data_IF_028982995613
#
_entry.id   IF_028982995613
#
_cell.length_a   1.000
_cell.length_b   1.000
_cell.length_c   1.000
_cell.angle_alpha   90.00
_cell.angle_beta   90.00
_cell.angle_gamma   90.00
#
_symmetry.space_group_name_H-M   'P 1'
#
loop_
_entity.id
_entity.type
_entity.pdbx_description
1 polymer ?
#
# COMPACT_ATOMS: atom_id res chain seq x y z
N UNK A 1 -16.71 24.64 23.83
CA UNK A 1 -18.16 23.90 23.07
C UNK A 1 -17.74 22.67 24.28
N UNK A 2 -18.93 22.28 24.77
CA UNK A 2 -18.97 21.04 25.96
C UNK A 2 -18.47 19.93 25.10
N UNK A 3 -17.61 18.94 26.13
CA UNK A 3 -16.62 18.35 26.02
C UNK A 3 -17.67 16.82 25.16
N UNK A 4 -18.89 16.73 26.27
CA UNK A 4 -19.61 15.60 25.82
C UNK A 4 -20.43 15.68 24.33
N UNK A 5 -20.35 17.05 23.80
CA UNK A 5 -20.96 16.91 22.05
C UNK A 5 -19.90 16.96 21.57
N UNK A 6 -18.72 17.54 21.50
CA UNK A 6 -17.31 17.05 20.85
C UNK A 6 -16.80 16.04 20.83
N UNK A 7 -17.11 14.78 21.66
CA UNK A 7 -17.04 13.32 21.74
C UNK A 7 -18.13 12.68 21.35
N UNK A 8 -19.20 12.98 21.56
CA UNK A 8 -20.41 12.10 20.26
C UNK A 8 -19.63 12.57 19.02
N UNK A 9 -19.79 13.67 18.78
CA UNK A 9 -19.51 14.10 17.14
C UNK A 9 -17.89 13.29 16.79
N UNK A 10 -16.83 13.14 17.38
CA UNK A 10 -15.75 12.74 17.01
C UNK A 10 -15.88 11.39 16.81
N UNK A 11 -16.84 10.62 17.86
CA UNK A 11 -16.67 9.44 17.90
C UNK A 11 -17.56 8.67 16.98
N UNK A 12 -18.96 9.59 16.45
CA UNK A 12 -19.47 9.33 15.02
C UNK A 12 -18.80 9.56 14.26
N UNK A 13 -18.09 10.63 13.64
CA UNK A 13 -17.24 10.93 12.33
C UNK A 13 -15.87 9.90 12.26
N UNK A 14 -15.89 9.14 13.40
CA UNK A 14 -14.33 8.53 13.34
C UNK A 14 -15.41 6.94 12.50
N UNK A 15 -16.36 6.61 13.49
CA UNK A 15 -17.10 5.73 12.39
C UNK A 15 -17.44 5.36 11.68
N UNK A 16 -17.78 6.42 11.19
CA UNK A 16 -18.49 6.85 9.51
C UNK A 16 -16.97 6.95 8.58
N UNK A 17 -15.90 7.18 8.80
CA UNK A 17 -14.41 7.05 8.10
C UNK A 17 -14.27 5.56 8.00
N UNK A 18 -14.12 4.92 9.51
CA UNK A 18 -13.91 3.49 9.60
C UNK A 18 -14.54 2.86 8.29
N UNK A 19 -15.84 2.96 8.38
CA UNK A 19 -16.77 2.63 7.18
C UNK A 19 -16.56 2.49 6.22
N UNK A 20 -15.98 3.96 5.81
CA UNK A 20 -16.06 4.73 3.50
C UNK A 20 -15.15 3.75 3.49
N UNK A 21 -13.69 3.84 4.45
CA UNK A 21 -12.31 3.45 4.08
C UNK A 21 -12.66 1.66 4.27
N UNK A 22 -13.39 0.69 4.33
CA UNK A 22 -13.39 -0.25 4.58
C UNK A 22 -13.66 -1.01 3.60
N UNK A 23 -13.89 -0.71 2.39
CA UNK A 23 -13.82 -2.20 1.08
C UNK A 23 -12.11 -1.65 0.76
N UNK A 24 -11.80 -0.31 1.16
CA UNK A 24 -10.18 -0.54 0.34
C UNK A 24 -9.42 -1.02 0.83
N UNK A 25 -9.57 -0.57 2.81
CA UNK A 25 -8.64 -1.43 3.40
C UNK A 25 -8.80 -3.28 2.95
N UNK A 26 -9.80 -3.61 2.95
CA UNK A 26 -10.12 -5.13 2.42
C UNK A 26 -8.80 -5.35 1.30
N UNK A 27 -8.80 -4.73 0.69
CA UNK A 27 -8.23 -4.88 -0.69
C UNK A 27 -6.39 -4.43 -0.45
N UNK A 28 -6.24 -3.48 0.23
CA UNK A 28 -4.71 -3.59 0.73
C UNK A 28 -4.57 -4.65 1.62
N UNK A 29 -5.33 -5.20 2.36
CA UNK A 29 -4.87 -6.35 2.90
C UNK A 29 -4.79 -7.87 1.93
N UNK A 30 -5.52 -7.59 1.28
CA UNK A 30 -5.39 -9.05 -0.05
C UNK A 30 -3.95 -8.77 -0.70
N UNK A 31 -3.69 -7.49 -0.99
CA UNK A 31 -2.36 -7.62 -1.70
C UNK A 31 -1.25 -7.31 -0.66
N UNK A 32 -1.16 -7.19 0.50
CA UNK A 32 -0.40 -7.04 1.18
C UNK A 32 0.07 -8.77 1.78
N UNK A 33 -1.31 -9.68 1.91
CA UNK A 33 -0.71 -10.61 2.27
C UNK A 33 -0.87 -11.60 0.82
N UNK A 34 -0.51 -11.29 -0.37
CA UNK A 34 -0.13 -11.88 -1.73
C UNK A 34 1.64 -11.38 -1.91
N UNK A 35 1.88 -10.18 -1.43
CA UNK A 35 3.09 -9.31 -1.37
C UNK A 35 4.43 -9.97 -0.40
N UNK A 36 3.50 -10.79 0.93
CA UNK A 36 4.03 -11.27 1.65
C UNK A 36 3.98 -12.67 1.55
N UNK A 37 3.52 -13.62 0.16
CA UNK A 37 3.36 -14.89 -0.41
C UNK A 37 2.26 -16.14 0.71
N UNK A 38 1.42 -14.67 1.47
CA UNK A 38 0.14 -15.86 2.73
C UNK A 38 -1.14 -15.79 1.45
N UNK A 39 -1.17 -15.05 0.94
CA UNK A 39 -2.43 -14.74 0.16
C UNK A 39 -3.06 -15.99 -0.49
N UNK A 40 -4.52 -16.72 -0.36
CA UNK A 40 -4.87 -18.03 -0.93
C UNK A 40 -5.70 -17.16 -2.19
N UNK A 41 -5.01 -17.57 -3.63
CA UNK A 41 -6.23 -17.30 -4.30
C UNK A 41 -7.21 -18.42 -4.34
N UNK A 42 -8.95 -17.27 -4.46
CA UNK A 42 -9.89 -18.66 -4.36
C UNK A 42 -9.70 -19.74 -5.54
N UNK A 43 -9.85 -21.12 -4.76
CA UNK A 43 -9.98 -22.19 -5.74
C UNK A 43 -11.70 -22.02 -6.44
N UNK A 44 -12.06 -21.59 -7.85
CA UNK A 44 -13.38 -21.76 -8.11
C UNK A 44 -13.77 -22.86 -7.54
N UNK A 45 -13.40 -24.27 -7.23
CA UNK A 45 -13.92 -25.76 -6.50
C UNK A 45 -13.28 -26.08 -5.39
N UNK A 46 -13.97 -25.45 -4.43
CA UNK A 46 -13.37 -25.70 -3.17
C UNK A 46 -13.93 -27.67 -2.77
N UNK A 47 -14.56 -28.35 -3.82
CA UNK A 47 -15.16 -29.50 -3.82
C UNK A 47 -14.24 -30.79 -4.29
N UNK A 48 -12.94 -30.19 -4.31
CA UNK A 48 -11.87 -31.33 -4.53
C UNK A 48 -10.50 -31.05 -4.35
N UNK A 49 -10.27 -30.14 -3.68
CA UNK A 49 -9.10 -29.23 -3.88
C UNK A 49 -7.39 -29.96 -3.48
N UNK A 50 -7.46 -31.04 -2.82
CA UNK A 50 -6.34 -31.49 -1.98
C UNK A 50 -5.28 -32.35 -2.88
N UNK A 51 -5.53 -31.96 -4.25
CA UNK A 51 -4.25 -32.71 -5.27
C UNK A 51 -3.82 -31.51 -6.20
N UNK A 52 -4.57 -30.63 -6.10
CA UNK A 52 -4.28 -29.36 -6.98
C UNK A 52 -3.37 -28.54 -6.59
N UNK A 53 -2.67 -28.10 -7.47
CA UNK A 53 -0.95 -26.86 -7.52
C UNK A 53 -1.41 -26.00 -6.96
N UNK A 54 -0.69 -25.09 -6.00
CA UNK A 54 -0.38 -24.21 -5.35
C UNK A 54 0.33 -23.41 -5.95
N UNK A 55 0.35 -23.46 -7.12
CA UNK A 55 1.72 -22.49 -8.26
C UNK A 55 0.63 -21.10 -8.11
N UNK A 56 1.80 -20.44 -8.11
CA UNK A 56 0.43 -18.91 -8.52
C UNK A 56 1.51 -17.83 -9.30
N UNK A 57 0.89 -16.85 -9.93
CA UNK A 57 1.78 -16.14 -11.07
C UNK A 57 2.43 -15.24 -10.16
N UNK A 58 3.65 -14.65 -10.55
CA UNK A 58 4.55 -13.70 -9.92
C UNK A 58 4.09 -12.48 -10.53
N UNK A 59 3.52 -12.42 -11.72
CA UNK A 59 3.22 -11.39 -12.25
C UNK A 59 2.78 -10.07 -11.42
N UNK A 60 2.00 -9.85 -9.76
CA UNK A 60 1.32 -8.67 -9.28
C UNK A 60 2.64 -8.37 -8.29
N UNK A 61 3.46 -9.59 -7.82
CA UNK A 61 4.87 -9.20 -6.90
C UNK A 61 5.43 -8.14 -8.25
N UNK A 62 6.19 -9.00 -9.28
CA UNK A 62 7.33 -8.20 -10.22
C UNK A 62 6.53 -6.92 -10.96
N UNK A 63 4.93 -6.47 -11.18
CA UNK A 63 4.57 -5.38 -11.74
C UNK A 63 4.58 -4.66 -10.39
N UNK A 64 4.20 -4.93 -9.12
CA UNK A 64 3.53 -3.80 -8.19
C UNK A 64 5.34 -3.23 -7.90
N UNK A 65 6.15 -4.19 -7.67
CA UNK A 65 7.21 -4.23 -7.19
C UNK A 65 8.40 -3.09 -8.18
N UNK A 66 8.01 -3.70 -9.56
CA UNK A 66 9.09 -2.56 -10.63
C UNK A 66 8.40 -1.00 -10.48
N UNK A 67 7.01 -0.96 -10.67
CA UNK A 67 6.23 0.83 -10.90
C UNK A 67 7.02 0.73 -9.59
N UNK A 68 7.08 0.32 -8.09
CA UNK A 68 7.72 1.21 -7.09
C UNK A 68 9.05 1.35 -6.82
N UNK A 69 10.22 0.51 -7.74
CA UNK A 69 11.53 1.13 -7.67
C UNK A 69 11.63 1.82 -8.98
N UNK A 70 10.89 1.99 -10.09
CA UNK A 70 10.76 3.23 -11.50
C UNK A 70 10.16 4.10 -10.84
N UNK A 71 8.77 4.50 -10.49
CA UNK A 71 9.08 5.73 -9.64
C UNK A 71 9.22 6.39 -8.95
N UNK A 72 10.05 5.76 -7.81
CA UNK A 72 10.88 5.86 -6.83
C UNK A 72 12.38 7.20 -7.33
N UNK A 73 12.78 5.35 -8.60
CA UNK A 73 13.99 6.32 -8.90
C UNK A 73 14.09 8.02 -9.87
N UNK A 74 12.54 7.51 -10.40
CA UNK A 74 12.60 8.82 -11.10
C UNK A 74 12.05 10.08 -9.98
N UNK A 75 11.28 9.87 -9.14
CA UNK A 75 10.95 10.54 -8.07
C UNK A 75 12.26 11.09 -7.14
N UNK A 76 13.22 10.77 -7.17
CA UNK A 76 14.73 10.91 -6.19
C UNK A 76 15.31 12.09 -7.67
N UNK A 77 15.47 11.48 -8.19
CA UNK A 77 15.99 12.35 -10.02
C UNK A 77 15.48 13.86 -9.75
N UNK A 78 13.96 13.95 -9.51
CA UNK A 78 13.89 15.01 -9.82
C UNK A 78 13.67 15.75 -8.84
N UNK A 79 13.41 15.75 -7.61
CA UNK A 79 13.62 16.26 -5.90
C UNK A 79 14.75 16.62 -6.22
N UNK A 80 16.02 15.73 -6.18
CA UNK A 80 17.21 16.10 -5.79
C UNK A 80 17.80 17.01 -7.17
N UNK A 81 17.35 16.89 -7.95
CA UNK A 81 17.96 18.13 -9.82
C UNK A 81 17.31 19.38 -9.70
N UNK A 82 15.90 18.45 -9.63
CA UNK A 82 14.72 19.64 -10.69
C UNK A 82 14.00 20.70 -9.81
N UNK A 83 14.15 20.48 -8.54
CA UNK A 83 13.05 21.44 -7.32
C UNK A 83 13.68 23.22 -7.76
N UNK A 84 12.81 23.55 -8.30
CA UNK A 84 13.51 24.89 -8.30
C UNK A 84 12.91 25.79 -7.63
N UNK A 85 13.14 26.99 -6.79
CA UNK A 85 12.52 27.74 -6.35
C UNK A 85 12.40 29.09 -7.19
N UNK A 86 10.80 29.97 -6.98
CA UNK A 86 11.00 31.39 -8.00
C UNK A 86 10.46 32.50 -6.99
N UNK A 87 10.97 33.64 -7.48
CA UNK A 87 10.17 34.79 -7.15
C UNK A 87 10.30 35.79 -8.25
N UNK A 88 8.90 36.62 -8.30
CA UNK A 88 8.48 37.41 -9.61
C UNK A 88 9.55 38.98 -8.89
N UNK A 89 9.00 38.90 -7.69
CA UNK A 89 9.02 39.97 -6.64
C UNK A 89 10.86 40.35 -6.21
N UNK A 90 11.51 39.18 -5.50
CA UNK A 90 12.54 39.27 -4.40
C UNK A 90 13.58 38.17 -4.99
N UNK A 91 14.76 38.94 -5.51
CA UNK A 91 15.80 37.64 -6.37
C UNK A 91 16.32 37.24 -5.66
N UNK A 92 17.09 37.14 -4.11
CA UNK A 92 16.94 36.68 -2.70
C UNK A 92 16.15 35.33 -2.49
N UNK A 93 15.10 35.66 -2.37
CA UNK A 93 13.95 34.62 -1.74
C UNK A 93 13.95 33.21 -2.10
N UNK A 94 14.21 33.31 -3.61
CA UNK A 94 14.65 31.39 -4.15
C UNK A 94 15.68 30.80 -3.30
N UNK A 95 16.91 31.65 -3.11
CA UNK A 95 18.08 30.45 -2.34
C UNK A 95 17.54 30.25 -0.97
N UNK A 96 16.64 31.64 -0.53
CA UNK A 96 16.33 31.25 0.97
C UNK A 96 15.16 30.29 1.42
N UNK A 97 14.38 30.05 0.26
CA UNK A 97 13.15 29.10 -0.20
C UNK A 97 14.21 27.87 -0.14
N UNK A 98 15.20 27.86 -0.82
CA UNK A 98 15.86 26.57 -1.29
C UNK A 98 16.76 26.39 0.37
N UNK A 99 17.15 26.93 1.24
CA UNK A 99 18.00 26.95 2.36
C UNK A 99 17.07 26.56 3.39
N UNK A 100 15.88 26.67 3.64
CA UNK A 100 14.74 26.30 4.46
C UNK A 100 14.19 25.33 4.01
N UNK A 101 14.24 24.94 2.90
CA UNK A 101 13.96 23.26 2.41
C UNK A 101 14.73 22.17 2.32
N UNK A 102 15.87 22.76 2.58
CA UNK A 102 16.73 21.49 2.64
C UNK A 102 16.80 21.18 4.09
N UNK A 103 16.85 22.41 5.28
CA UNK A 103 17.21 22.16 6.34
C UNK A 103 15.62 21.72 6.99
N UNK A 104 14.29 21.28 6.18
CA UNK A 104 12.90 21.28 6.48
C UNK A 104 13.22 19.59 6.01
N UNK A 105 14.03 19.20 5.21
CA UNK A 105 14.02 17.73 4.58
C UNK A 105 15.24 16.82 5.38
N UNK A 106 15.90 17.87 6.08
CA UNK A 106 16.73 17.11 6.93
C UNK A 106 16.21 16.91 8.53
N UNK A 107 16.03 17.65 8.75
CA UNK A 107 14.60 17.62 9.74
C UNK A 107 13.73 16.68 10.18
N UNK A 108 12.84 16.29 8.79
CA UNK A 108 11.93 15.55 8.65
C UNK A 108 11.81 14.18 8.06
N UNK A 109 13.38 14.14 7.71
CA UNK A 109 13.65 12.69 6.89
C UNK A 109 12.65 12.68 5.73
N UNK A 110 12.14 13.57 4.58
CA UNK A 110 10.90 14.06 4.61
C UNK A 110 10.99 12.79 3.12
N UNK A 111 12.02 12.65 2.47
CA UNK A 111 11.98 11.68 1.10
C UNK A 111 11.98 10.22 1.79
N UNK A 112 12.40 9.69 2.97
CA UNK A 112 11.89 8.42 3.17
C UNK A 112 10.68 8.63 3.50
N UNK A 113 9.85 9.69 4.51
CA UNK A 113 8.33 9.60 4.12
C UNK A 113 7.59 9.66 2.61
N UNK A 114 8.59 10.12 1.78
CA UNK A 114 7.68 10.62 0.36
C UNK A 114 7.65 8.53 -0.03
N UNK A 115 8.90 8.29 -0.08
CA UNK A 115 9.27 6.78 -0.28
C UNK A 115 8.56 6.03 -0.27
N UNK A 116 8.03 5.76 1.25
CA UNK A 116 6.80 5.29 1.80
C UNK A 116 5.32 5.55 1.43
N UNK A 117 4.88 6.88 1.60
CA UNK A 117 4.05 7.00 1.15
C UNK A 117 3.44 6.38 -0.64
N UNK A 118 4.45 6.68 -1.55
CA UNK A 118 4.74 6.60 -2.93
C UNK A 118 3.99 5.02 -2.83
N UNK A 119 4.90 4.13 -1.43
CA UNK A 119 4.34 2.91 -2.15
C UNK A 119 3.25 2.43 -1.85
N UNK A 120 2.99 3.06 -0.38
CA UNK A 120 1.00 3.21 0.01
C UNK A 120 0.24 3.66 -0.79
N UNK A 121 0.36 4.74 -2.03
CA UNK A 121 -0.56 4.99 -3.04
C UNK A 121 -0.15 4.01 -4.28
N UNK A 122 0.77 2.77 -4.29
CA UNK A 122 0.65 2.02 -5.16
C UNK A 122 -0.03 0.60 -5.15
N UNK A 123 -0.06 1.01 -3.56
CA UNK A 123 -1.19 -0.42 -3.40
C UNK A 123 -2.61 0.36 -3.18
N UNK A 124 -2.47 1.25 -2.30
CA UNK A 124 -4.23 1.93 -2.09
C UNK A 124 -4.74 2.70 -2.57
N UNK A 125 -4.28 3.64 -4.03
CA UNK A 125 -4.06 4.50 -4.69
C UNK A 125 -4.22 5.83 -4.35
N UNK A 126 -3.96 5.86 -3.33
CA UNK A 126 -3.72 7.38 -2.47
C UNK A 126 -2.56 7.38 -1.78
N UNK A 127 -2.26 8.50 -2.38
CA UNK A 127 -0.51 9.19 -1.53
C UNK A 127 -0.68 9.82 -0.41
N UNK A 128 -0.37 9.78 0.51
CA UNK A 128 -1.02 10.27 1.76
C UNK A 128 -0.12 11.01 3.14
N UNK A 129 0.14 11.81 3.29
CA UNK A 129 1.09 12.62 3.96
C UNK A 129 0.81 13.18 5.32
N UNK A 130 1.02 13.16 6.57
CA UNK A 130 1.07 13.94 7.42
C UNK A 130 2.17 14.96 7.28
N UNK A 131 2.40 16.48 7.54
CA UNK A 131 2.80 17.06 7.87
C UNK A 131 2.14 18.37 8.84
N UNK A 132 2.80 18.14 10.28
CA UNK A 132 2.31 18.60 11.23
C UNK A 132 3.46 19.09 12.18
N UNK A 133 3.14 20.36 13.26
CA UNK A 133 4.15 20.66 13.96
C UNK A 133 3.28 19.98 16.00
N UNK A 134 3.70 19.06 16.15
CA UNK A 134 3.12 18.54 17.33
C UNK A 134 4.19 17.95 18.51
N UNK A 135 3.63 17.95 19.73
CA UNK A 135 4.96 17.50 20.72
C UNK A 135 4.76 15.69 20.73
N UNK A 136 6.22 15.73 19.96
CA UNK A 136 6.44 14.39 19.86
C UNK A 136 7.93 13.54 21.46
N UNK A 137 7.38 12.37 21.47
CA UNK A 137 7.86 11.72 22.49
C UNK A 137 9.41 10.91 22.36
N UNK A 138 10.55 11.47 22.46
CA UNK A 138 11.67 11.29 21.91
C UNK A 138 12.13 9.65 22.70
N UNK A 139 13.79 9.94 22.16
CA UNK A 139 13.79 8.07 22.64
C UNK A 139 14.29 7.98 24.41
N UNK A 140 14.89 8.90 24.89
CA UNK A 140 15.04 9.61 26.09
C UNK A 140 13.77 9.72 27.00
N UNK A 141 12.35 9.52 26.42
CA UNK A 141 11.34 9.88 27.28
C UNK A 141 11.02 11.37 27.61
N UNK A 142 11.83 12.28 26.92
CA UNK A 142 11.14 13.78 26.90
C UNK A 142 10.30 14.25 25.63
N UNK A 143 9.77 15.37 25.97
CA UNK A 143 8.49 15.88 25.59
C UNK A 143 8.98 16.57 24.26
N UNK A 144 9.72 16.80 23.15
CA UNK A 144 9.72 17.86 22.10
C UNK A 144 8.64 18.17 21.20
N UNK A 145 8.78 19.81 20.90
CA UNK A 145 7.89 20.13 20.30
C UNK A 145 8.78 20.19 19.04
N UNK A 146 8.31 19.42 17.54
CA UNK A 146 9.05 19.57 16.71
C UNK A 146 7.86 19.37 15.60
N UNK A 147 8.12 19.56 14.31
CA UNK A 147 7.59 19.30 12.82
C UNK A 147 8.04 17.60 12.57
N UNK A 148 6.71 17.24 12.16
CA UNK A 148 6.85 15.78 12.15
C UNK A 148 6.58 15.51 11.02
N UNK A 149 6.76 14.76 10.22
CA UNK A 149 6.63 14.44 9.03
C UNK A 149 6.05 12.78 9.01
N UNK A 150 4.87 12.55 8.56
CA UNK A 150 4.33 10.45 8.45
C UNK A 150 4.00 10.40 7.37
N UNK A 151 4.19 9.12 6.43
CA UNK A 151 3.51 8.69 5.75
C UNK A 151 2.36 7.98 6.24
N UNK A 152 1.40 8.23 5.70
CA UNK A 152 0.07 7.26 6.58
C UNK A 152 -0.54 5.91 6.00
N UNK A 153 -0.22 5.10 6.42
CA UNK A 153 -0.25 4.05 6.32
C UNK A 153 -2.14 3.75 5.64
N UNK A 154 -2.33 3.07 4.72
CA UNK A 154 -3.63 3.10 3.93
C UNK A 154 -4.50 1.78 5.59
N UNK A 155 -4.01 1.01 5.89
CA UNK A 155 -4.41 0.17 7.13
C UNK A 155 -4.66 1.11 8.51
N UNK A 156 -4.42 2.14 8.56
CA UNK A 156 -4.36 3.20 9.60
C UNK A 156 -4.93 4.51 9.40
N UNK A 157 -5.41 5.01 7.94
CA UNK A 157 -5.74 6.17 7.78
C UNK A 157 -7.30 6.04 7.00
N UNK A 158 -7.71 7.21 7.38
CA UNK A 158 -9.22 6.80 6.69
C UNK A 158 -9.24 8.60 6.02
N UNK A 159 -10.29 8.63 5.54
CA UNK A 159 -10.67 9.88 4.85
C UNK A 159 -12.05 9.75 4.38
N UNK A 160 -12.90 10.65 4.86
CA UNK A 160 -14.16 11.70 4.07
C UNK A 160 -14.52 11.31 2.59
N UNK A 161 -15.63 10.83 2.05
CA UNK A 161 -15.58 11.32 0.42
C UNK A 161 -15.49 12.66 0.28
N UNK A 162 -16.12 13.58 0.86
CA UNK A 162 -15.67 14.90 0.21
C UNK A 162 -14.57 15.44 0.82
N UNK A 163 -13.27 14.51 0.97
CA UNK A 163 -12.38 15.50 1.83
C UNK A 163 -12.26 16.48 2.58
N UNK A 164 -13.34 16.33 3.80
CA UNK A 164 -13.29 17.40 4.86
C UNK A 164 -12.86 16.60 5.80
N UNK A 165 -12.93 15.63 6.16
CA UNK A 165 -12.60 14.82 7.56
C UNK A 165 -11.70 13.42 7.35
N UNK A 166 -10.57 13.51 7.99
CA UNK A 166 -9.11 12.90 8.01
C UNK A 166 -8.50 12.44 9.44
N UNK A 167 -8.61 10.64 9.29
CA UNK A 167 -8.70 10.09 10.75
C UNK A 167 -6.93 9.19 10.34
N UNK A 168 -6.34 9.31 11.59
CA UNK A 168 -5.57 7.96 11.59
C UNK A 168 -5.37 7.40 12.66
N UNK A 169 -5.03 6.18 12.61
CA UNK A 169 -4.34 5.69 14.21
C UNK A 169 -3.24 5.07 14.31
N UNK A 170 -2.78 5.80 15.93
CA UNK A 170 -1.21 5.17 16.01
C UNK A 170 -1.37 4.00 17.16
N UNK A 171 -0.52 3.41 17.58
CA UNK A 171 -0.33 2.35 18.60
C UNK A 171 0.58 3.02 19.21
N UNK A 172 0.89 3.05 20.10
CA UNK A 172 1.55 3.62 20.80
C UNK A 172 2.23 2.60 22.36
N UNK A 173 3.64 2.79 22.69
CA UNK A 173 3.57 1.86 24.24
C UNK A 173 2.63 2.32 25.14
N UNK A 174 2.23 2.11 26.13
CA UNK A 174 1.53 2.25 27.31
C UNK A 174 2.47 3.81 28.12
N UNK A 175 4.01 3.21 28.18
CA UNK A 175 4.97 4.24 28.51
C UNK A 175 4.84 5.51 27.88
N UNK A 176 4.82 5.62 26.69
CA UNK A 176 5.02 6.58 25.86
C UNK A 176 3.47 7.77 25.77
N UNK A 177 2.15 6.74 25.96
CA UNK A 177 1.23 7.40 26.15
C UNK A 177 0.94 7.92 27.54
N UNK A 178 1.80 7.47 28.75
CA UNK A 178 1.65 7.86 30.06
C UNK A 178 2.62 9.20 29.92
N UNK A 179 3.48 9.79 29.06
CA UNK A 179 4.35 10.66 28.89
C UNK A 179 3.22 11.80 28.59
N UNK A 180 2.50 11.56 26.71
CA UNK A 180 1.64 12.05 26.63
C UNK A 180 0.37 12.64 26.80
N UNK A 181 -0.27 12.20 28.22
CA UNK A 181 -0.96 12.13 28.80
C UNK A 181 -1.28 13.46 29.56
N UNK A 182 -0.22 13.55 30.09
CA UNK A 182 0.40 14.99 30.62
C UNK A 182 -0.28 16.09 30.42
N UNK A 183 0.12 16.20 28.86
CA UNK A 183 -0.33 17.19 27.55
C UNK A 183 -1.86 17.44 27.66
N UNK A 184 -2.48 16.17 28.01
CA UNK A 184 -4.02 16.15 27.34
C UNK A 184 -4.88 17.30 27.82
N UNK A 185 -5.79 17.98 27.57
CA UNK A 185 -6.90 18.70 28.46
C UNK A 185 -7.64 17.86 29.14
N UNK A 186 -8.00 16.25 28.78
CA UNK A 186 -8.91 15.26 29.27
C UNK A 186 -8.58 14.25 29.66
N UNK A 187 -7.58 13.91 30.22
CA UNK A 187 -6.95 12.61 30.42
C UNK A 187 -7.96 11.39 31.36
N UNK A 188 -8.21 10.75 30.80
CA UNK A 188 -9.17 9.57 31.70
C UNK A 188 -8.65 9.03 32.60
N UNK A 189 -9.47 8.84 33.59
CA UNK A 189 -8.97 8.16 35.22
C UNK A 189 -7.74 6.94 35.05
N UNK A 190 -7.85 6.08 33.98
CA UNK A 190 -6.86 5.25 33.95
C UNK A 190 -6.33 4.54 32.27
N UNK A 191 -5.51 4.68 32.01
CA UNK A 191 -5.11 4.19 30.84
C UNK A 191 -5.14 3.05 30.80
N UNK A 192 -6.26 2.57 29.89
CA UNK A 192 -6.42 1.25 29.29
C UNK A 192 -5.19 0.78 28.22
N UNK A 193 -5.24 -0.60 28.37
CA UNK A 193 -4.29 -1.39 27.52
C UNK A 193 -5.81 -1.05 25.92
N UNK A 194 -5.14 -1.40 25.11
CA UNK A 194 -5.83 -1.23 23.80
C UNK A 194 -5.66 -3.05 23.19
N UNK A 195 -7.00 -3.82 23.35
CA UNK A 195 -7.08 -5.26 23.04
C UNK A 195 -7.37 -5.44 21.77
N UNK A 196 -5.80 -5.66 20.84
CA UNK A 196 -5.89 -6.63 19.54
C UNK A 196 -6.54 -8.12 19.72
N UNK A 197 -8.04 -7.83 18.93
CA UNK A 197 -8.91 -9.43 19.52
C UNK A 197 -9.67 -9.46 18.10
N UNK A 198 -9.48 -8.91 16.84
CA UNK A 198 -9.63 -9.33 15.50
C UNK A 198 -8.35 -10.11 14.47
N UNK A 199 -8.90 -10.94 13.78
CA UNK A 199 -7.87 -11.48 13.19
C UNK A 199 -7.56 -10.52 11.92
N UNK A 200 -7.92 -9.30 11.13
CA UNK A 200 -7.19 -8.59 10.92
C UNK A 200 -6.08 -7.57 11.67
N UNK A 201 -6.33 -7.26 12.72
CA UNK A 201 -5.43 -6.88 13.83
C UNK A 201 -4.19 -7.73 13.64
N UNK A 202 -3.76 -8.88 13.48
CA UNK A 202 -2.78 -9.43 13.76
C UNK A 202 -1.68 -9.19 13.10
N UNK A 203 -2.24 -9.02 11.46
CA UNK A 203 -1.05 -9.14 10.56
C UNK A 203 -0.51 -7.82 9.73
N UNK A 204 -1.40 -6.41 10.49
CA UNK A 204 -1.05 -5.17 11.02
C UNK A 204 0.05 -5.19 12.03
N UNK A 205 0.48 -5.81 13.11
CA UNK A 205 1.54 -6.43 13.74
C UNK A 205 2.04 -6.86 13.38
N UNK A 206 2.40 -7.45 12.76
CA UNK A 206 3.48 -8.55 12.45
C UNK A 206 4.37 -7.75 11.24
N UNK A 207 3.98 -7.10 10.57
CA UNK A 207 4.97 -6.53 9.26
C UNK A 207 5.65 -5.30 9.80
N UNK A 208 5.45 -4.65 11.33
CA UNK A 208 6.01 -3.07 11.23
C UNK A 208 6.84 -3.25 13.04
N UNK A 209 6.24 -4.22 13.86
CA UNK A 209 6.30 -3.49 15.38
C UNK A 209 6.71 -4.03 16.32
N UNK A 210 8.08 -4.56 16.51
CA UNK A 210 8.66 -4.68 18.05
C UNK A 210 8.84 -6.29 18.47
N UNK A 211 10.02 -6.32 19.32
CA UNK A 211 10.05 -7.05 20.36
C UNK A 211 9.60 -7.09 21.30
N UNK A 212 8.78 -7.47 22.36
CA UNK A 212 8.60 -7.45 23.87
C UNK A 212 7.60 -7.77 24.00
N UNK A 213 6.33 -8.02 24.77
CA UNK A 213 4.67 -8.16 25.34
C UNK A 213 4.61 -6.50 25.54
N UNK A 214 4.56 -5.59 24.84
CA UNK A 214 4.20 -4.14 25.84
C UNK A 214 2.73 -4.03 25.72
N UNK A 215 2.50 -3.89 26.53
CA UNK A 215 1.12 -3.55 26.50
C UNK A 215 0.89 -2.02 25.39
N UNK A 216 -0.19 -1.79 24.45
CA UNK A 216 -0.24 -0.60 23.76
C UNK A 216 -1.55 0.16 24.17
N UNK A 217 -1.33 1.49 23.80
CA UNK A 217 -2.65 2.19 23.38
C UNK A 217 -2.75 2.72 22.23
N UNK A 218 -3.77 3.11 21.46
CA UNK A 218 -3.97 3.38 20.48
C UNK A 218 -4.94 4.75 20.80
N UNK A 219 -4.43 5.80 19.79
CA UNK A 219 -4.56 7.02 19.95
C UNK A 219 -4.99 7.21 18.41
N UNK A 220 -6.39 8.38 17.89
CA UNK A 220 -6.96 8.27 16.79
C UNK A 220 -6.51 9.66 16.78
N UNK A 221 -6.45 10.11 15.92
CA UNK A 221 -6.59 11.42 15.49
C UNK A 221 -7.25 11.66 14.56
N UNK A 222 -8.11 12.84 14.63
CA UNK A 222 -9.05 13.04 13.20
C UNK A 222 -9.03 14.90 13.29
N UNK A 223 -8.92 15.04 12.03
CA UNK A 223 -8.61 17.00 11.61
C UNK A 223 -9.65 16.60 10.81
N UNK A 224 -10.80 17.89 10.65
CA UNK A 224 -11.58 18.47 10.39
C UNK A 224 -12.31 19.76 11.04
N UNK A 225 -13.43 20.00 10.41
CA UNK A 225 -13.97 21.10 11.03
C UNK A 225 -14.96 20.73 11.84
N UNK A 226 -15.65 21.19 13.29
CA UNK A 226 -16.59 20.98 13.47
C UNK A 226 -17.52 21.61 13.65
N UNK A 227 -18.80 21.05 12.74
CA UNK A 227 -20.36 22.32 12.50
C UNK A 227 -21.29 21.82 14.33
N UNK A 228 -21.99 22.85 14.21
CA UNK A 228 -22.40 22.98 15.85
C UNK A 228 -24.08 22.86 15.04
N UNK A 229 -25.23 22.20 15.94
CA UNK A 229 -26.50 22.66 16.07
C UNK A 229 -26.80 23.54 15.45
N UNK A 230 -26.16 24.56 15.38
CA UNK A 230 -26.77 25.74 14.87
C UNK A 230 -26.10 26.44 13.39
N UNK A 231 -25.48 25.00 12.72
CA UNK A 231 -24.94 25.31 11.65
C UNK A 231 -23.66 26.20 11.31
N UNK A 232 -23.11 26.78 12.75
CA UNK A 232 -21.81 27.33 12.41
C UNK A 232 -20.90 26.43 12.38
N UNK A 233 -19.80 26.99 11.92
CA UNK A 233 -18.79 25.98 11.36
C UNK A 233 -17.12 26.65 12.25
N UNK A 234 -16.82 25.14 12.82
CA UNK A 234 -15.16 25.97 13.33
C UNK A 234 -14.61 26.22 12.48
N UNK A 235 -13.39 27.09 13.27
CA UNK A 235 -11.96 26.60 12.26
C UNK A 235 -11.34 24.86 12.75
N UNK A 236 -10.39 24.96 11.76
CA UNK A 236 -10.15 23.70 11.71
C UNK A 236 -9.71 22.56 12.85
N UNK A 237 -10.15 21.76 13.76
CA UNK A 237 -9.89 21.08 15.06
C UNK A 237 -8.92 19.94 14.43
N UNK A 238 -7.91 19.63 15.37
CA UNK A 238 -7.54 18.13 15.88
C UNK A 238 -8.41 17.72 16.88
N UNK A 239 -9.22 16.85 17.16
CA UNK A 239 -9.36 15.80 17.75
C UNK A 239 -9.32 14.69 18.19
N UNK A 240 -8.39 14.35 19.35
CA UNK A 240 -7.29 13.25 19.55
C UNK A 240 -8.22 12.56 20.66
N UNK A 241 -8.57 11.03 20.13
CA UNK A 241 -9.32 10.34 20.75
C UNK A 241 -8.25 9.13 21.38
N UNK A 242 -8.74 8.25 22.40
CA UNK A 242 -7.62 7.22 23.27
C UNK A 242 -8.66 6.19 23.48
N UNK A 243 -7.94 4.90 22.72
CA UNK A 243 -8.98 3.71 22.79
C UNK A 243 -10.52 4.09 21.69
N UNK A 244 -10.65 4.80 21.47
CA UNK A 244 -11.97 4.75 20.62
C UNK A 244 -12.80 4.91 21.17
N UNK A 245 -12.38 5.88 22.55
CA UNK A 245 -13.30 6.18 23.36
C UNK A 245 -13.74 7.40 23.80
N UNK A 246 -12.42 7.76 24.23
CA UNK A 246 -12.31 8.97 25.07
C UNK A 246 -11.58 10.05 24.41
N UNK A 247 -12.38 11.49 24.33
CA UNK A 247 -11.57 12.32 23.89
C UNK A 247 -11.18 13.24 24.84
N UNK A 248 -9.62 13.19 24.58
CA UNK A 248 -9.11 13.69 25.42
C UNK A 248 -8.11 14.54 25.14
N UNK A 249 -8.29 15.31 23.76
CA UNK A 249 -7.67 16.45 23.57
C UNK A 249 -8.69 17.03 22.07
N UNK A 250 -8.98 18.19 22.12
CA UNK A 250 -9.51 19.12 21.10
C UNK A 250 -8.58 20.45 20.73
N UNK A 251 -8.09 20.67 19.52
CA UNK A 251 -7.44 21.41 19.60
C UNK A 251 -7.20 22.47 17.98
N UNK A 252 -7.32 23.74 17.73
CA UNK A 252 -7.03 24.43 17.00
C UNK A 252 -5.98 24.50 16.36
N UNK A 253 -6.50 24.08 14.90
CA UNK A 253 -4.81 24.21 13.62
C UNK A 253 -4.34 25.34 13.46
N UNK A 254 -3.71 25.76 13.96
CA UNK A 254 -3.21 27.07 13.35
C UNK A 254 -1.75 27.05 12.81
N UNK A 255 -1.94 26.57 11.85
CA UNK A 255 -0.90 26.48 10.07
C UNK A 255 -1.08 27.66 9.96
N UNK A 256 0.03 28.77 9.45
CA UNK A 256 0.13 29.97 8.36
C UNK A 256 -0.41 29.86 7.47
N UNK A 257 -0.80 28.58 6.74
CA UNK A 257 -1.03 28.68 5.65
C UNK A 257 -2.44 28.21 5.40
N UNK A 258 -3.00 28.05 6.58
CA UNK A 258 -4.84 27.73 7.27
C UNK A 258 -5.27 25.92 5.89
N UNK A 259 -4.68 25.24 5.97
CA UNK A 259 -4.43 23.94 4.97
C UNK A 259 -4.02 23.00 6.64
N UNK A 260 -4.80 22.01 6.64
CA UNK A 260 -5.01 20.78 6.84
C UNK A 260 -3.71 20.35 7.54
N UNK A 261 -3.12 19.45 7.85
CA UNK A 261 -1.96 19.07 8.61
C UNK A 261 -1.74 17.92 7.44
N UNK A 262 -3.06 16.93 7.06
CA UNK A 262 -2.89 15.88 5.93
C UNK A 262 -2.97 16.10 4.75
N UNK A 263 -1.80 15.83 4.12
CA UNK A 263 -1.93 16.02 2.17
C UNK A 263 -2.29 14.82 2.00
N UNK A 264 -3.11 14.82 1.26
CA UNK A 264 -3.73 13.52 0.36
C UNK A 264 -4.24 13.56 -1.19
N UNK A 265 -3.63 13.09 -2.10
CA UNK A 265 -3.48 13.03 -3.40
C UNK A 265 -3.74 11.25 -3.97
N UNK A 266 -5.11 11.46 -4.55
CA UNK A 266 -5.34 9.98 -5.84
C UNK A 266 -4.29 9.96 -6.44
N UNK A 267 -3.77 8.90 -6.49
CA UNK A 267 -2.59 8.18 -7.44
C UNK A 267 -3.16 8.35 -8.99
N UNK A 268 -4.11 7.80 -9.61
CA UNK A 268 -4.81 8.61 -10.84
C UNK A 268 -5.88 9.67 -10.22
N UNK A 269 -6.30 9.79 -11.61
CA UNK A 269 -7.84 11.24 -11.43
C UNK A 269 -8.72 10.32 -10.34
N UNK A 270 -9.17 11.39 -9.50
CA UNK A 270 -10.07 11.20 -8.53
C UNK A 270 -11.40 10.85 -9.47
N UNK A 271 -11.65 10.71 -10.22
CA UNK A 271 -13.28 10.58 -11.37
C UNK A 271 -12.58 8.57 -11.12
N UNK A 272 -11.53 7.66 -10.92
CA UNK A 272 -11.31 6.36 -11.53
C UNK A 272 -11.04 5.70 -10.60
N UNK A 273 -10.89 6.56 -9.00
CA UNK A 273 -10.57 5.85 -7.71
C UNK A 273 -9.82 4.68 -7.92
N UNK A 274 -8.82 4.45 -8.54
CA UNK A 274 -8.14 3.38 -8.83
C UNK A 274 -6.83 3.01 -8.29
N UNK A 275 -6.13 2.29 -7.72
CA UNK A 275 -4.68 2.08 -7.55
C UNK A 275 -3.94 1.17 -8.66
N UNK A 276 -2.62 1.59 -8.14
CA UNK A 276 -1.67 1.09 -9.47
C UNK A 276 -2.18 -0.61 -9.27
N UNK A 277 -2.25 -1.41 -8.17
CA UNK A 277 -2.19 -2.64 -7.88
C UNK A 277 -3.62 -3.02 -8.26
N UNK A 278 -4.68 -2.18 -7.94
CA UNK A 278 -6.28 -2.81 -8.51
C UNK A 278 -5.91 -3.33 -10.19
N UNK A 279 -5.25 -2.28 -10.96
CA UNK A 279 -5.22 -2.79 -12.41
C UNK A 279 -4.85 -4.53 -12.87
N UNK A 280 -3.69 -4.47 -12.14
CA UNK A 280 -3.00 -5.89 -11.94
C UNK A 280 -3.86 -7.09 -11.45
N UNK A 281 -4.26 -6.75 -10.39
CA UNK A 281 -4.90 -7.75 -9.51
C UNK A 281 -5.65 -8.45 -9.66
N UNK A 282 -6.42 -8.48 -10.85
CA UNK A 282 -7.51 -9.38 -11.44
C UNK A 282 -6.77 -10.03 -12.34
N UNK A 283 -5.86 -9.49 -13.37
CA UNK A 283 -5.01 -10.54 -14.35
C UNK A 283 -4.06 -11.30 -13.93
N UNK A 284 -3.55 -11.42 -12.29
CA UNK A 284 -3.14 -11.76 -11.53
C UNK A 284 -4.18 -13.22 -11.07
N UNK A 285 -5.24 -12.61 -10.66
CA UNK A 285 -5.82 -13.39 -10.47
C UNK A 285 -6.29 -14.69 -11.16
N UNK A 286 -6.52 -14.38 -12.42
CA UNK A 286 -6.79 -14.93 -13.57
C UNK A 286 -5.94 -15.88 -14.23
N UNK A 287 -4.40 -15.61 -14.33
CA UNK A 287 -3.46 -15.89 -15.03
C UNK A 287 -2.87 -17.31 -13.65
N UNK A 288 -3.26 -16.85 -12.29
CA UNK A 288 -2.66 -17.79 -11.63
C UNK A 288 -3.84 -19.20 -11.56
N UNK A 289 -5.24 -18.83 -11.44
CA UNK A 289 -6.12 -19.75 -11.99
C UNK A 289 -5.81 -20.04 -13.38
N UNK A 290 -5.55 -19.63 -14.32
CA UNK A 290 -5.01 -20.86 -15.68
C UNK A 290 -4.17 -21.15 -15.54
N UNK A 291 -2.82 -20.86 -15.01
CA UNK A 291 -1.66 -21.46 -14.59
C UNK A 291 -1.52 -22.54 -14.07
N UNK A 292 -2.06 -22.83 -12.85
CA UNK A 292 -2.57 -23.48 -12.03
C UNK A 292 -3.05 -25.27 -12.91
N UNK A 293 -4.30 -24.68 -13.32
CA UNK A 293 -4.93 -25.46 -14.42
C UNK A 293 -4.39 -25.91 -15.87
N UNK A 294 -3.05 -25.12 -16.31
CA UNK A 294 -2.33 -26.11 -17.10
C UNK A 294 -1.46 -26.77 -16.49
N UNK A 295 -0.81 -26.41 -15.31
CA UNK A 295 0.45 -27.50 -14.22
C UNK A 295 -0.49 -28.55 -14.10
N UNK A 296 -1.26 -28.44 -13.55
CA UNK A 296 -2.44 -29.52 -13.04
C UNK A 296 -2.40 -30.36 -14.47
N UNK A 297 -3.13 -30.18 -15.57
CA UNK A 297 -3.49 -30.82 -16.33
C UNK A 297 -2.15 -31.60 -17.24
N UNK A 298 -1.02 -30.70 -17.35
CA UNK A 298 0.37 -31.02 -18.14
C UNK A 298 0.74 -32.33 -16.92
N UNK A 299 0.29 -32.14 -15.70
CA UNK A 299 0.73 -32.93 -14.09
C UNK A 299 -0.14 -34.38 -14.91
N UNK A 300 -1.10 -34.35 -14.95
CA UNK A 300 -2.22 -35.60 -15.32
C UNK A 300 -1.71 -36.05 -16.69
N UNK A 301 -2.01 -35.11 -17.31
CA UNK A 301 -1.30 -35.53 -18.92
C UNK A 301 -0.06 -36.82 -19.00
N UNK A 302 1.00 -36.47 -18.25
CA UNK A 302 2.46 -36.80 -17.29
C UNK A 302 2.08 -38.08 -17.29
N UNK A 303 1.37 -38.04 -16.29
CA UNK A 303 0.85 -39.45 -15.51
C UNK A 303 0.47 -40.58 -16.07
N UNK A 304 0.60 -41.62 -16.05
CA UNK A 304 -0.31 -42.91 -16.92
C UNK A 304 -0.82 -43.26 -15.75
N UNK A 305 -2.51 -43.56 -15.86
CA UNK A 305 -2.88 -44.72 -15.07
C UNK A 305 -2.88 -45.83 -15.58
N UNK A 306 -3.27 -47.07 -15.37
CA UNK A 306 -3.56 -48.43 -15.48
C UNK A 306 -4.28 -48.97 -14.42
N UNK A 307 -5.76 -49.32 -15.69
CA UNK A 307 -6.89 -49.79 -15.38
C UNK A 307 -6.72 -51.72 -15.50
N UNK A 308 -6.96 -52.55 -14.92
CA UNK A 308 -6.72 -53.83 -14.34
C UNK A 308 -7.81 -54.42 -14.67
N UNK A 309 -7.86 -55.22 -15.88
CA UNK A 309 -9.14 -55.53 -15.72
C UNK A 309 -9.03 -57.33 -15.17
N UNK A 310 -9.81 -57.50 -13.99
CA UNK A 310 -9.23 -58.80 -12.68
C UNK A 310 -10.02 -59.94 -13.46
N UNK A 311 -10.93 -59.88 -14.67
CA UNK A 311 -11.47 -60.69 -15.39
C UNK A 311 -10.97 -61.58 -16.31
N UNK A 312 -9.97 -60.84 -17.36
CA UNK A 312 -8.85 -61.11 -18.08
C UNK A 312 -7.17 -62.31 -17.61
N UNK A 313 -7.91 -62.18 -15.88
CA UNK A 313 -6.42 -62.53 -14.84
C UNK A 313 -6.78 -63.97 -14.73
N UNK A 314 -5.90 -64.84 -15.04
CA UNK A 314 -6.29 -66.33 -14.96
C UNK A 314 -6.10 -66.75 -13.34
N UNK A 315 -5.56 -65.78 -12.41
CA UNK A 315 -5.92 -66.19 -10.59
C UNK A 315 -6.36 -64.90 -10.00
N UNK A 316 -8.13 -64.95 -9.55
CA UNK A 316 -8.57 -63.64 -8.40
C UNK A 316 -7.70 -62.97 -7.34
N UNK A 317 -6.87 -63.65 -7.08
CA UNK A 317 -6.49 -63.71 -5.09
C UNK A 317 -4.64 -63.30 -5.98
N UNK A 318 -4.35 -63.06 -6.93
CA UNK A 318 -3.01 -62.36 -7.54
C UNK A 318 -3.11 -60.87 -7.18
N UNK A 319 -2.62 -60.62 -5.58
CA UNK A 319 -2.02 -59.13 -6.02
C UNK A 319 -1.05 -58.88 -6.04
N UNK A 320 -0.87 -58.72 -7.26
CA UNK A 320 0.42 -58.18 -8.15
C UNK A 320 1.58 -56.94 -7.72
N UNK A 321 2.46 -57.25 -7.49
CA UNK A 321 3.21 -55.80 -7.84
C UNK A 321 3.85 -55.49 -9.05
N UNK A 322 3.38 -54.45 -9.73
CA UNK A 322 3.41 -54.49 -10.98
C UNK A 322 4.97 -53.64 -11.43
N UNK A 323 5.81 -54.72 -11.59
CA UNK A 323 7.40 -54.41 -11.89
C UNK A 323 7.83 -54.44 -13.12
N UNK A 324 8.79 -53.48 -13.76
CA UNK A 324 9.07 -53.49 -15.04
C UNK A 324 9.78 -55.35 -15.43
N UNK A 325 9.30 -55.61 -16.94
CA UNK A 325 9.53 -57.04 -17.13
C UNK A 325 8.59 -58.04 -16.11
N UNK A 326 7.48 -57.93 -15.58
CA UNK A 326 6.82 -59.19 -14.70
C UNK A 326 6.06 -59.51 -15.90
N UNK A 327 6.12 -60.23 -16.18
CA UNK A 327 4.93 -61.96 -16.79
C UNK A 327 3.74 -62.33 -16.45
N UNK A 328 2.55 -61.18 -16.51
CA UNK A 328 1.30 -61.54 -16.13
C UNK A 328 0.69 -62.74 -16.77
N UNK A 329 -0.39 -63.93 -16.70
CA UNK A 329 -0.95 -64.76 -17.21
C UNK A 329 -2.58 -64.41 -17.91
N UNK A 330 -2.34 -64.45 -18.96
CA UNK A 330 -4.30 -63.82 -18.98
C UNK A 330 -4.79 -64.85 -19.35
N UNK A 331 -6.42 -64.70 -19.61
CA UNK A 331 -7.13 -66.01 -19.96
C UNK A 331 -8.30 -65.58 -21.35
N UNK A 332 -7.71 -64.31 -21.21
CA UNK A 332 -8.10 -63.85 -22.73
C UNK A 332 -7.00 -63.11 -23.54
N UNK A 333 -7.73 -63.20 -24.65
CA UNK A 333 -7.14 -62.19 -25.87
C UNK A 333 -7.00 -60.78 -25.61
N UNK A 334 -7.98 -60.20 -24.55
CA UNK A 334 -7.29 -58.94 -23.84
C UNK A 334 -6.63 -58.17 -23.10
N UNK A 335 -6.34 -57.27 -23.46
CA UNK A 335 -4.95 -57.04 -22.39
C UNK A 335 -5.95 -56.74 -20.88
N UNK A 336 -4.34 -57.49 -19.96
CA UNK A 336 -5.29 -57.19 -18.95
C UNK A 336 -4.74 -56.14 -18.21
N UNK A 337 -4.23 -55.48 -18.46
CA UNK A 337 -3.20 -53.60 -17.99
C UNK A 337 -3.61 -53.42 -19.41
N UNK A 338 -4.62 -52.10 -19.29
CA UNK A 338 -4.63 -50.53 -20.13
C UNK A 338 -4.33 -50.03 -19.46
N UNK A 339 -3.01 -48.96 -20.11
CA UNK A 339 -3.02 -48.05 -20.01
C UNK A 339 -3.71 -46.73 -20.29
N UNK A 340 -4.64 -46.10 -19.65
CA UNK A 340 -4.59 -44.31 -19.94
C UNK A 340 -4.27 -43.42 -19.77
N UNK A 341 -4.54 -42.45 -20.68
CA UNK A 341 -3.77 -40.94 -20.05
C UNK A 341 -4.77 -40.38 -18.70
N UNK A 342 -4.64 -39.96 -17.43
CA UNK A 342 -5.54 -39.30 -16.59
C UNK A 342 -6.18 -38.21 -17.38
N UNK A 343 -5.43 -37.44 -18.16
CA UNK A 343 -6.07 -36.47 -18.60
C UNK A 343 -5.28 -36.01 -19.97
N UNK A 344 -6.01 -35.27 -20.77
CA UNK A 344 -5.74 -34.44 -21.95
C UNK A 344 -5.45 -33.11 -22.04
N UNK A 345 -4.27 -32.84 -22.19
CA UNK A 345 -3.72 -31.55 -22.33
C UNK A 345 -4.15 -30.55 -24.12
N UNK A 346 -5.08 -29.50 -24.06
CA UNK A 346 -4.82 -28.71 -25.16
C UNK A 346 -4.09 -27.71 -25.24
N UNK A 347 -2.97 -27.48 -26.15
CA UNK A 347 -2.36 -26.73 -26.58
C UNK A 347 -3.30 -24.95 -26.50
N UNK A 348 -4.12 -24.60 -26.87
CA UNK A 348 -4.66 -24.19 -27.12
C UNK A 348 -4.93 -23.13 -26.30
N UNK A 349 -4.88 -23.61 -25.05
CA UNK A 349 -5.12 -23.00 -23.69
C UNK A 349 -3.73 -21.81 -23.52
N UNK A 350 -2.57 -22.08 -24.14
CA UNK A 350 -1.02 -21.34 -23.89
C UNK A 350 -1.75 -19.80 -24.63
N UNK A 351 -2.19 -19.94 -25.77
CA UNK A 351 -2.44 -18.59 -26.46
C UNK A 351 -3.44 -17.45 -25.71
N UNK A 352 -4.40 -18.09 -24.51
CA UNK A 352 -4.90 -17.49 -23.64
C UNK A 352 -4.54 -17.13 -22.74
N UNK A 353 -3.41 -17.31 -22.28
CA UNK A 353 -2.52 -17.41 -21.02
C UNK A 353 -1.76 -16.15 -21.76
N UNK A 354 -1.10 -15.92 -22.60
CA UNK A 354 -0.66 -15.22 -23.18
C UNK A 354 -0.93 -14.46 -23.45
N UNK A 355 -2.40 -13.62 -23.74
CA UNK A 355 -3.36 -12.94 -24.36
C UNK A 355 -3.44 -11.93 -22.27
N UNK A 356 -3.52 -12.50 -21.78
CA UNK A 356 -3.84 -12.47 -20.08
C UNK A 356 -2.42 -11.81 -19.66
N UNK A 357 -1.14 -12.28 -20.18
CA UNK A 357 -0.12 -11.31 -19.64
C UNK A 357 0.03 -10.25 -20.54
N UNK A 358 -0.17 -10.00 -21.24
CA UNK A 358 -0.16 -8.69 -22.65
C UNK A 358 -0.83 -8.31 -22.36
N UNK A 359 -2.07 -8.40 -21.83
CA UNK A 359 -2.99 -6.96 -21.10
C UNK A 359 -2.31 -6.11 -19.97
N UNK A 360 -2.11 -7.53 -19.04
CA UNK A 360 -1.54 -7.16 -18.03
C UNK A 360 0.10 -5.92 -17.90
N UNK A 361 0.41 -6.10 -19.11
CA UNK A 361 1.46 -5.92 -19.32
C UNK A 361 1.48 -3.98 -20.12
N UNK A 362 0.05 -4.26 -20.57
CA UNK A 362 -0.45 -2.40 -21.32
C UNK A 362 -1.04 -2.07 -20.24
N UNK A 363 -1.47 -2.46 -19.56
CA UNK A 363 -2.37 -1.87 -18.36
C UNK A 363 -2.16 -1.04 -17.15
N UNK A 364 -0.36 -1.93 -17.07
CA UNK A 364 0.19 -1.35 -16.11
C UNK A 364 2.15 -0.66 -16.61
N UNK A 365 1.83 -0.04 -17.85
CA UNK A 365 2.31 0.51 -18.52
C UNK A 365 4.11 -0.17 -18.43
N UNK A 366 4.11 -1.21 -17.76
CA UNK A 366 5.31 -1.69 -17.73
C UNK A 366 5.64 -2.80 -18.46
N UNK A 367 6.20 -2.74 -19.69
CA UNK A 367 6.50 -3.95 -20.86
C UNK A 367 7.14 -4.62 -20.52
N UNK A 368 7.41 -5.70 -20.77
CA UNK A 368 8.73 -6.66 -21.19
C UNK A 368 10.39 -5.51 -20.88
N UNK A 369 10.23 -5.06 -22.44
CA UNK A 369 11.12 -3.76 -22.74
C UNK A 369 11.82 -3.15 -22.03
N UNK A 370 10.41 -2.39 -21.00
CA UNK A 370 11.22 -2.10 -19.57
C UNK A 370 11.51 -2.27 -18.36
N UNK A 371 11.31 -3.42 -18.64
CA UNK A 371 11.60 -4.28 -17.48
C UNK A 371 12.95 -4.86 -17.44
N UNK A 372 13.21 -5.15 -19.47
CA UNK A 372 14.16 -5.90 -19.50
C UNK A 372 14.31 -7.25 -19.81
N UNK A 373 12.72 -7.47 -19.15
CA UNK A 373 12.99 -9.00 -20.04
C UNK A 373 12.29 -9.33 -21.69
N UNK A 374 12.92 -10.93 -21.82
CA UNK A 374 12.47 -11.48 -23.18
C UNK A 374 11.20 -11.52 -23.71
N UNK A 375 11.28 -11.29 -25.03
CA UNK A 375 9.64 -11.47 -25.44
C UNK A 375 8.99 -12.61 -25.83
N UNK A 376 7.93 -12.97 -25.39
CA UNK A 376 7.29 -14.43 -25.95
C UNK A 376 7.07 -14.10 -27.34
N UNK A 377 7.33 -13.04 -27.85
CA UNK A 377 6.91 -13.15 -29.46
C UNK A 377 7.97 -13.30 -30.81
N UNK A 378 9.07 -13.68 -30.33
CA UNK A 378 10.61 -13.79 -31.30
C UNK A 378 11.59 -12.47 -30.58
N UNK A 379 12.20 -12.03 -31.75
CA UNK A 379 13.32 -10.93 -31.84
C UNK A 379 12.41 -9.43 -31.78
N UNK A 380 12.15 -9.07 -31.27
CA UNK A 380 11.30 -7.63 -31.65
C UNK A 380 12.14 -6.61 -32.34
N UNK A 381 11.34 -5.89 -33.02
CA UNK A 381 12.13 -4.86 -34.06
C UNK A 381 12.36 -3.46 -32.95
N UNK A 382 13.60 -3.32 -33.58
CA UNK A 382 14.02 -1.65 -32.77
C UNK A 382 13.35 -0.54 -32.92
N UNK A 383 11.77 -1.04 -33.74
CA UNK A 383 10.96 0.18 -33.92
C UNK A 383 9.92 -0.16 -33.68
N UNK A 384 9.08 -1.49 -32.73
CA UNK A 384 8.38 -1.91 -32.30
C UNK A 384 8.83 -1.52 -30.59
N UNK A 385 9.93 -1.64 -30.13
CA UNK A 385 10.66 -1.49 -28.75
C UNK A 385 10.91 0.16 -28.91
N UNK A 386 10.76 0.61 -29.82
CA UNK A 386 10.96 2.35 -29.57
C UNK A 386 9.40 2.65 -29.38
N UNK A 387 8.05 2.28 -29.88
CA UNK A 387 6.96 2.96 -30.35
C UNK A 387 6.58 2.46 -28.56
N UNK A 388 6.53 1.22 -28.29
CA UNK A 388 6.31 0.45 -27.35
C UNK A 388 7.04 1.45 -25.94
N UNK A 389 8.04 1.45 -25.95
CA UNK A 389 8.86 2.54 -24.72
C UNK A 389 8.23 3.83 -24.87
N UNK A 390 8.07 4.40 -26.21
CA UNK A 390 7.24 5.87 -26.40
C UNK A 390 5.76 5.97 -25.43
N UNK A 391 5.20 4.61 -26.06
CA UNK A 391 4.01 5.10 -25.72
C UNK A 391 3.80 4.61 -24.14
N UNK A 392 4.15 3.91 -23.76
CA UNK A 392 4.24 3.66 -21.63
C UNK A 392 4.76 5.13 -21.13
N UNK A 393 5.96 5.01 -21.96
CA UNK A 393 6.82 6.45 -21.16
C UNK A 393 5.66 8.03 -21.09
N UNK A 394 4.47 8.30 -22.13
CA UNK A 394 3.57 8.97 -22.17
C UNK A 394 3.24 8.40 -20.19
N UNK A 395 2.11 7.28 -20.22
CA UNK A 395 1.38 7.35 -19.22
C UNK A 395 2.07 7.14 -18.06
N UNK A 396 3.47 6.57 -17.77
CA UNK A 396 4.25 6.96 -16.46
C UNK A 396 4.80 8.54 -16.65
N UNK A 397 4.87 9.13 -17.59
CA UNK A 397 4.89 10.98 -17.48
C UNK A 397 3.53 11.33 -17.09
N UNK A 398 2.75 10.76 -17.12
CA UNK A 398 1.46 11.50 -16.59
C UNK A 398 1.31 11.21 -15.31
N UNK A 399 1.54 9.80 -14.94
CA UNK A 399 1.14 9.62 -13.19
C UNK A 399 2.78 10.81 -12.62
N UNK A 400 4.31 10.51 -13.51
CA UNK A 400 4.88 11.97 -12.33
C UNK A 400 4.70 12.64 -12.62
N UNK A 401 4.38 13.66 -13.33
CA UNK A 401 3.83 14.82 -13.21
C UNK A 401 2.80 15.27 -12.81
N UNK A 402 1.75 14.32 -12.30
CA UNK A 402 0.84 14.63 -11.33
C UNK A 402 1.17 14.39 -10.07
N UNK A 403 2.33 13.39 -9.80
CA UNK A 403 2.96 13.30 -8.26
C UNK A 403 3.70 14.79 -7.96
N UNK A 404 4.12 14.81 -9.11
CA UNK A 404 5.24 16.61 -8.98
C UNK A 404 4.39 17.66 -8.67
N UNK A 405 3.54 17.57 -9.58
CA UNK A 405 2.38 19.19 -9.98
C UNK A 405 1.40 18.81 -8.43
N UNK A 406 1.47 18.15 -7.91
CA UNK A 406 -0.21 17.90 -7.11
C UNK A 406 0.65 17.90 -5.71
N UNK A 407 1.23 16.53 -5.57
CA UNK A 407 1.71 16.19 -4.54
C UNK A 407 3.29 16.52 -3.77
N UNK A 408 4.10 16.93 -4.69
CA UNK A 408 5.61 17.40 -3.55
C UNK A 408 5.56 18.76 -3.89
N UNK A 409 4.94 19.34 -4.63
CA UNK A 409 4.44 20.91 -4.97
C UNK A 409 3.49 21.10 -3.51
N UNK A 410 2.55 20.18 -3.17
CA UNK A 410 1.58 20.79 -1.71
C UNK A 410 2.41 20.34 -0.79
N UNK A 411 3.42 19.34 -0.57
CA UNK A 411 4.30 19.00 0.38
C UNK A 411 5.52 19.71 0.93
N UNK A 412 6.23 20.33 -0.47
CA UNK A 412 7.05 21.37 0.03
C UNK A 412 6.80 22.45 0.52
N UNK A 413 5.33 23.13 -0.13
CA UNK A 413 4.86 24.56 0.54
C UNK A 413 4.41 24.35 1.77
N UNK A 414 3.82 23.16 2.07
CA UNK A 414 3.20 22.79 3.62
C UNK A 414 4.76 22.93 4.59
N UNK A 415 5.12 22.25 4.34
CA UNK A 415 6.64 22.06 5.15
C UNK A 415 7.89 23.76 5.06
N UNK A 416 7.37 24.16 4.01
CA UNK A 416 7.78 25.54 3.91
C UNK A 416 7.17 26.23 5.13
N UNK A 417 6.01 26.81 4.75
CA UNK A 417 4.95 27.04 5.82
C UNK A 417 5.33 26.62 7.07
N UNK A 418 5.91 25.38 7.74
CA UNK A 418 5.81 25.29 8.92
C UNK A 418 7.19 25.59 9.41
N UNK A 419 8.24 25.34 8.33
CA UNK A 419 9.50 25.85 9.11
C UNK A 419 9.61 27.35 9.37
N UNK A 420 9.15 28.16 8.14
CA UNK A 420 8.96 29.37 9.27
C UNK A 420 8.03 29.68 9.86
N UNK A 421 6.90 29.12 10.19
CA UNK A 421 6.38 29.31 11.59
C UNK A 421 7.07 29.03 12.89
N UNK A 422 7.80 27.77 13.11
CA UNK A 422 8.17 26.91 13.87
C UNK A 422 9.56 27.16 14.56
N UNK A 423 10.63 27.15 13.00
CA UNK A 423 12.16 27.25 13.04
C UNK A 423 12.13 28.64 12.88
N UNK A 424 11.53 29.89 12.73
CA UNK A 424 11.65 31.48 12.34
C UNK A 424 13.17 31.65 12.91
N UNK A 425 13.07 31.54 14.44
CA UNK A 425 14.37 32.18 15.13
C UNK A 425 15.85 31.25 14.55
N UNK A 426 15.53 29.99 15.00
CA UNK A 426 16.62 28.86 14.25
C UNK A 426 17.03 29.64 12.95
N UNK A 427 16.19 29.66 11.86
CA UNK A 427 16.70 29.98 10.40
C UNK A 427 17.21 31.28 10.39
N UNK A 428 16.42 32.00 11.51
CA UNK A 428 17.67 33.73 11.53
C UNK A 428 18.68 33.67 12.29
N UNK A 429 19.03 33.07 13.07
CA UNK A 429 20.27 32.63 14.44
C UNK A 429 21.26 31.75 13.47
N UNK A 430 20.78 30.90 12.85
CA UNK A 430 22.31 29.93 12.36
C UNK A 430 23.03 30.82 11.44
N UNK A 431 22.87 31.51 11.01
CA UNK A 431 23.53 32.01 9.88
C UNK A 431 24.02 31.17 8.63
N UNK A 432 22.46 30.39 8.66
CA UNK A 432 21.91 29.62 7.52
C UNK A 432 21.85 31.09 5.95
N UNK A 433 21.17 32.10 6.23
CA UNK A 433 21.20 32.89 5.85
C UNK A 433 22.13 34.32 5.47
N UNK A 434 22.49 34.49 4.22
CA UNK A 434 23.70 35.60 3.93
C UNK A 434 22.34 37.34 4.60
N UNK A 435 23.50 38.31 5.24
CA UNK A 435 22.90 39.20 5.15
C UNK A 435 22.02 40.18 4.08
N UNK A 436 22.58 39.87 3.02
CA UNK A 436 21.49 40.13 1.65
C UNK A 436 19.58 39.75 1.90
N UNK A 437 19.99 38.63 2.63
CA UNK A 437 18.84 37.17 1.97
C UNK A 437 17.84 37.57 3.55
N UNK A 438 18.39 37.70 4.58
CA UNK A 438 17.83 38.98 6.24
C UNK A 438 16.65 39.80 5.99
N UNK A 439 17.11 40.52 5.01
CA UNK A 439 16.93 41.84 4.92
C UNK A 439 15.32 41.50 4.18
#
# INVERSE_FOLDING_TARGET
LPKEELETFALTIYKELQSVSQPRRSKVIDYLAELNGNSSIPDPDNSTGNWRTNIKSSIFFQKTLFAYLYLRALLHKSTKALLSFESKKYTFLPSVYKKVFNLGVYKTSLFETIDKALWYGILSGELSVLLDADYSVDEWDDVEFTVNTKALSPLSYYKSSDGQFYAYDVYLPIEKVKGLSKLWKHPPEKLEVYNLSTDKDRTDYLITAMRDRATYGKITYIFGRYINSEGEVSLPLKFTLYNDKYLVDAENILHADKQLPVISISFYSEDMQLSYSDLIWDYYKEDSRLTRAIIDRAILSTTMGFEINTSALATKDEVFTVKPFTVIKTISDQPAIRPFAMASFDPNVLPVRQLILQEAQNVSALTEFLMGQPTAKGRPTAKEVALKTQMNMNVISTIINRIEDEFIAKITRKLISLMFQYHLNEIVSSGMLEPSELK
#
